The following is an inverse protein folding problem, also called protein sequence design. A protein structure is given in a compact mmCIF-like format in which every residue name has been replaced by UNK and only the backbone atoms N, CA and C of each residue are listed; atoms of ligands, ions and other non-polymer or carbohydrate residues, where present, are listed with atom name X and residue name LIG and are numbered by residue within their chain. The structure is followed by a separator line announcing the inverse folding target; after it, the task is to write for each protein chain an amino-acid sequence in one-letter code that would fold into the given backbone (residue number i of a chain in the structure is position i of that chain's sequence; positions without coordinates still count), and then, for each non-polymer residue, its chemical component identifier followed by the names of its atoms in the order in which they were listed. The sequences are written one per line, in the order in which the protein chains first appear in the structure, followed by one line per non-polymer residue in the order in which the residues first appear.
data_IF_249927996893
#
_entry.id   IF_249927996893
#
_cell.length_a   1.000
_cell.length_b   1.000
_cell.length_c   1.000
_cell.angle_alpha   90.00
_cell.angle_beta   90.00
_cell.angle_gamma   90.00
#
_symmetry.space_group_name_H-M   'P 1'
#
loop_
_entity.id
_entity.type
_entity.pdbx_description
1 polymer ?
#
# COMPACT_ATOMS: atom_id res chain seq x y z
N UNK A 1 2.18 48.35 -36.60
CA UNK A 1 2.97 46.86 -36.27
C UNK A 1 1.97 46.12 -36.62
N UNK A 2 1.85 45.31 -37.69
CA UNK A 2 0.92 44.27 -37.71
C UNK A 2 0.40 42.96 -36.00
N UNK A 3 -0.30 43.06 -36.34
CA UNK A 3 -0.90 41.51 -35.42
C UNK A 3 -0.77 40.56 -35.32
N UNK A 4 -0.56 39.89 -36.87
CA UNK A 4 0.68 38.88 -36.86
C UNK A 4 1.99 38.96 -36.57
N UNK A 5 2.45 40.08 -36.72
CA UNK A 5 4.21 40.18 -35.92
C UNK A 5 4.34 40.10 -34.77
N UNK A 6 3.42 40.89 -34.21
CA UNK A 6 2.96 40.74 -32.23
C UNK A 6 2.92 39.42 -32.23
N UNK A 7 2.07 38.12 -32.80
CA UNK A 7 1.62 36.59 -32.62
C UNK A 7 2.76 35.97 -32.84
N UNK A 8 3.73 36.20 -33.96
CA UNK A 8 4.86 35.93 -33.67
C UNK A 8 6.27 35.60 -32.65
N UNK A 9 6.05 37.00 -32.34
CA UNK A 9 7.34 37.24 -31.50
C UNK A 9 6.84 36.64 -29.84
N UNK A 10 4.92 36.77 -29.88
CA UNK A 10 4.85 35.62 -28.44
C UNK A 10 5.06 34.38 -28.45
N UNK A 11 5.05 33.65 -29.85
CA UNK A 11 5.06 32.29 -30.10
C UNK A 11 6.43 32.07 -30.42
N UNK A 12 7.79 32.96 -30.66
CA UNK A 12 9.25 32.87 -30.64
C UNK A 12 9.47 33.47 -28.76
N UNK A 13 9.34 34.23 -27.81
CA UNK A 13 9.02 34.19 -26.56
C UNK A 13 8.69 33.08 -25.92
N UNK A 14 7.86 32.51 -26.15
CA UNK A 14 7.45 31.16 -25.65
C UNK A 14 8.23 30.16 -25.39
N UNK A 15 8.47 29.78 -26.84
CA UNK A 15 9.81 28.94 -27.62
C UNK A 15 10.93 29.23 -27.10
N UNK A 16 11.39 30.42 -26.68
CA UNK A 16 12.60 30.45 -26.24
C UNK A 16 12.48 30.33 -24.33
N UNK A 17 11.55 30.55 -23.99
CA UNK A 17 11.48 30.42 -22.73
C UNK A 17 11.47 28.68 -22.57
N UNK A 18 10.75 28.06 -23.30
CA UNK A 18 10.32 26.68 -23.22
C UNK A 18 12.23 26.04 -23.03
N UNK A 19 12.70 26.41 -24.03
CA UNK A 19 14.08 25.85 -24.27
C UNK A 19 14.65 26.49 -23.16
N UNK A 20 14.63 27.50 -22.58
CA UNK A 20 15.51 27.96 -21.11
C UNK A 20 14.60 26.89 -20.19
N UNK A 21 13.50 26.65 -20.29
CA UNK A 21 13.36 25.70 -19.47
C UNK A 21 13.35 24.52 -19.08
N UNK A 22 13.75 24.00 -20.15
CA UNK A 22 14.30 23.02 -20.86
C UNK A 22 16.23 22.55 -20.22
N UNK A 23 16.75 23.52 -20.73
CA UNK A 23 18.15 23.90 -20.46
C UNK A 23 18.43 24.56 -18.64
N UNK A 24 17.39 25.09 -18.44
CA UNK A 24 17.51 25.39 -16.89
C UNK A 24 17.37 24.40 -16.02
N UNK A 25 16.65 23.40 -16.40
CA UNK A 25 16.34 21.97 -15.60
C UNK A 25 17.88 20.84 -15.83
N UNK A 26 18.79 20.85 -15.82
CA UNK A 26 19.92 20.49 -15.47
C UNK A 26 19.09 19.40 -14.60
N UNK A 27 19.15 17.89 -15.10
CA UNK A 27 18.83 16.90 -15.23
C UNK A 27 18.99 16.72 -13.62
N UNK A 28 18.39 16.86 -12.50
CA UNK A 28 18.73 16.54 -11.10
C UNK A 28 19.06 14.91 -10.99
N UNK A 29 20.54 14.62 -10.90
CA UNK A 29 21.51 13.20 -11.04
C UNK A 29 20.33 12.94 -9.51
N UNK A 30 18.98 11.68 -10.14
CA UNK A 30 18.44 11.39 -9.45
C UNK A 30 19.55 10.10 -8.61
N UNK A 31 19.31 9.83 -7.16
CA UNK A 31 20.01 8.97 -6.60
C UNK A 31 20.03 7.73 -6.95
N UNK A 32 21.45 7.18 -7.36
CA UNK A 32 21.27 5.82 -7.61
C UNK A 32 20.16 4.66 -6.81
N UNK A 33 19.70 4.02 -7.54
CA UNK A 33 18.47 3.01 -6.74
C UNK A 33 18.82 2.07 -5.78
N UNK A 34 19.93 1.67 -6.35
CA UNK A 34 20.80 0.06 -5.43
C UNK A 34 20.90 0.09 -3.81
N UNK A 35 21.44 1.18 -3.15
CA UNK A 35 21.59 1.41 -1.94
C UNK A 35 20.90 1.37 -1.03
N UNK A 36 19.03 1.74 -1.59
CA UNK A 36 18.12 2.10 -1.44
C UNK A 36 17.31 0.70 -1.64
N UNK A 37 17.35 -0.45 -2.68
CA UNK A 37 16.93 -1.48 -2.31
C UNK A 37 17.31 -2.68 -1.71
N UNK A 38 19.05 -2.37 -1.51
CA UNK A 38 19.95 -3.29 -0.58
C UNK A 38 19.46 -2.95 0.70
N UNK A 39 19.41 -1.63 0.85
CA UNK A 39 19.23 -1.71 2.49
C UNK A 39 17.97 -2.21 2.42
N UNK A 40 16.77 -1.69 1.92
CA UNK A 40 15.23 -1.85 1.78
C UNK A 40 15.43 -3.62 2.29
N UNK A 41 15.94 -4.13 1.42
CA UNK A 41 15.87 -5.60 1.71
C UNK A 41 16.58 -6.30 3.16
N UNK A 42 17.75 -5.89 3.33
CA UNK A 42 18.39 -6.20 4.70
C UNK A 42 17.52 -5.56 5.65
N UNK A 43 17.04 -4.54 5.50
CA UNK A 43 16.13 -4.27 7.06
C UNK A 43 14.54 -5.36 7.00
N UNK A 44 14.03 -5.77 5.61
CA UNK A 44 12.69 -6.51 5.75
C UNK A 44 13.24 -7.68 5.99
N UNK A 45 14.66 -8.48 6.04
CA UNK A 45 15.17 -9.53 6.48
C UNK A 45 15.76 -9.82 7.92
N UNK A 46 16.06 -8.56 7.94
CA UNK A 46 15.85 -8.76 9.66
C UNK A 46 15.00 -8.65 10.24
N UNK A 47 14.28 -8.19 10.43
CA UNK A 47 12.25 -7.89 10.34
C UNK A 47 11.75 -9.20 10.37
N UNK A 48 11.88 -9.97 9.38
CA UNK A 48 11.56 -11.03 9.46
C UNK A 48 12.28 -12.18 10.43
N UNK A 49 13.84 -12.11 10.26
CA UNK A 49 14.44 -13.00 11.82
C UNK A 49 14.08 -12.32 13.14
N UNK A 50 13.45 -11.58 12.97
CA UNK A 50 12.97 -10.95 14.64
C UNK A 50 11.41 -10.98 14.70
N UNK A 51 10.76 -11.05 13.82
CA UNK A 51 9.74 -11.30 14.08
C UNK A 51 9.46 -13.12 14.18
N UNK A 52 10.03 -13.99 13.41
CA UNK A 52 10.37 -15.91 13.35
C UNK A 52 10.80 -15.86 14.78
N UNK A 53 11.73 -14.74 15.45
CA UNK A 53 12.57 -15.30 17.09
C UNK A 53 11.19 -14.66 18.25
N UNK A 54 10.86 -14.10 17.87
CA UNK A 54 9.41 -13.44 19.39
C UNK A 54 8.44 -14.47 18.93
N UNK A 55 7.60 -14.59 17.11
CA UNK A 55 7.07 -16.15 17.23
C UNK A 55 7.31 -16.86 18.08
N UNK A 56 8.89 -17.67 17.87
CA UNK A 56 9.27 -18.57 18.70
C UNK A 56 9.23 -18.77 20.25
N UNK A 57 9.88 -17.49 20.91
CA UNK A 57 9.38 -17.47 22.03
C UNK A 57 8.26 -17.11 22.33
N UNK A 58 7.19 -16.66 22.13
CA UNK A 58 5.52 -16.38 22.44
C UNK A 58 5.03 -17.89 22.55
N UNK A 59 5.48 -18.34 21.24
CA UNK A 59 5.40 -19.63 21.19
C UNK A 59 5.47 -20.67 22.24
N UNK A 60 6.67 -20.75 23.07
CA UNK A 60 6.89 -21.65 24.28
C UNK A 60 6.36 -20.85 25.71
N UNK A 61 5.68 -19.75 25.24
CA UNK A 61 5.04 -19.10 26.29
C UNK A 61 5.93 -17.78 27.03
N UNK A 62 7.03 -17.80 26.51
CA UNK A 62 7.82 -16.87 26.95
C UNK A 62 7.34 -15.23 26.66
N UNK A 63 7.46 -14.08 27.68
CA UNK A 63 6.78 -13.08 27.82
C UNK A 63 7.74 -11.96 27.07
N UNK A 64 6.97 -12.19 25.55
CA UNK A 64 8.30 -10.24 24.90
C UNK A 64 7.71 -9.12 25.64
N UNK A 65 7.00 -8.96 26.59
CA UNK A 65 7.21 -7.71 27.30
C UNK A 65 8.01 -7.53 29.02
N UNK A 66 9.53 -7.65 29.05
CA UNK A 66 9.30 -7.36 30.13
C UNK A 66 8.60 -6.08 30.95
N UNK A 67 8.01 -5.76 32.07
CA UNK A 67 7.21 -4.65 32.33
C UNK A 67 8.67 -3.13 33.08
N UNK A 68 9.51 -3.45 32.19
CA UNK A 68 10.22 -2.05 31.54
C UNK A 68 10.45 -1.64 31.41
N UNK A 69 9.59 -0.72 30.76
CA UNK A 69 9.03 -0.16 29.83
C UNK A 69 9.88 1.55 28.98
N UNK A 70 11.44 1.00 30.01
CA UNK A 70 12.12 2.09 29.61
C UNK A 70 13.65 1.83 28.54
N UNK A 71 13.49 0.60 28.14
CA UNK A 71 14.29 0.16 26.89
C UNK A 71 13.84 -0.12 25.48
N UNK A 72 13.99 0.66 24.58
CA UNK A 72 13.52 0.70 23.16
C UNK A 72 13.44 -0.70 22.76
N UNK A 73 14.46 -1.45 22.89
CA UNK A 73 14.43 -2.74 22.90
C UNK A 73 13.96 -3.70 23.57
N UNK A 74 13.33 -3.34 24.79
CA UNK A 74 12.35 -4.42 25.37
C UNK A 74 11.03 -4.66 24.88
N UNK A 75 11.00 -3.95 23.76
CA UNK A 75 9.29 -4.09 23.10
C UNK A 75 9.74 -5.44 21.98
N UNK A 76 10.30 -6.45 21.93
CA UNK A 76 10.21 -7.14 21.10
C UNK A 76 9.00 -7.55 19.88
N UNK A 77 7.94 -7.41 20.58
CA UNK A 77 6.92 -7.39 19.87
C UNK A 77 6.68 -5.93 18.55
N UNK A 78 7.36 -4.85 18.67
CA UNK A 78 7.15 -3.64 18.02
C UNK A 78 8.67 -3.64 17.02
N UNK A 79 9.24 -4.32 17.01
CA UNK A 79 10.75 -4.53 16.74
C UNK A 79 10.75 -4.69 14.82
N UNK A 80 10.05 -6.01 14.76
CA UNK A 80 10.01 -6.12 13.60
C UNK A 80 9.01 -5.09 12.60
N UNK A 81 8.12 -4.35 13.09
CA UNK A 81 7.48 -3.81 12.31
C UNK A 81 8.35 -2.28 12.46
N UNK A 82 8.89 -1.87 13.12
CA UNK A 82 9.91 -1.04 12.36
C UNK A 82 10.88 -1.13 11.44
N UNK A 83 10.76 -2.52 11.41
CA UNK A 83 12.25 -2.86 10.73
C UNK A 83 11.42 -3.09 8.99
N UNK A 84 10.53 -3.50 9.04
CA UNK A 84 9.64 -3.52 8.05
C UNK A 84 9.10 -2.09 7.60
N UNK A 85 8.65 -1.35 8.52
CA UNK A 85 8.51 0.09 7.92
C UNK A 85 10.11 0.81 7.34
N UNK A 86 10.68 0.90 7.99
CA UNK A 86 11.67 1.33 7.25
C UNK A 86 12.54 0.71 6.27
N UNK A 87 12.27 -1.09 6.23
CA UNK A 87 12.70 -1.66 4.96
C UNK A 87 11.59 -0.91 4.08
N UNK A 88 10.36 -1.05 3.89
CA UNK A 88 9.71 -0.69 3.18
C UNK A 88 9.35 0.42 2.52
N UNK A 89 9.50 1.68 2.97
CA UNK A 89 10.07 2.61 2.68
C UNK A 89 11.64 2.94 2.03
N UNK A 90 12.43 2.55 2.25
CA UNK A 90 13.54 2.34 1.53
C UNK A 90 13.58 1.40 0.04
N UNK A 91 12.90 0.50 0.02
CA UNK A 91 12.69 -0.30 -0.98
C UNK A 91 11.44 0.34 -2.05
N UNK A 92 10.58 0.90 -1.31
CA UNK A 92 9.65 1.96 -1.90
C UNK A 92 10.67 2.90 -2.92
N UNK A 93 11.54 3.80 -2.25
CA UNK A 93 12.51 4.88 -2.83
C UNK A 93 13.25 3.92 -3.98
N UNK A 94 14.00 3.27 -3.82
CA UNK A 94 14.66 2.20 -4.36
C UNK A 94 13.94 1.99 -5.73
N UNK A 95 12.75 1.16 -5.61
CA UNK A 95 11.81 1.09 -6.49
C UNK A 95 11.41 2.14 -7.52
N UNK A 96 11.02 3.77 -6.96
CA UNK A 96 11.00 4.48 -7.50
C UNK A 96 11.77 5.17 -8.23
N UNK A 97 13.20 5.33 -7.55
CA UNK A 97 14.14 5.68 -8.56
C UNK A 97 14.63 4.98 -9.61
N UNK A 98 14.34 3.47 -9.77
CA UNK A 98 14.36 2.72 -10.62
C UNK A 98 13.62 2.94 -11.75
N UNK A 99 12.37 2.89 -11.79
CA UNK A 99 10.71 2.89 -12.40
C UNK A 99 10.75 4.47 -12.43
N UNK A 100 10.28 5.33 -11.86
CA UNK A 100 10.20 6.61 -11.88
C UNK A 100 10.92 7.35 -13.63
N UNK A 101 9.78 7.49 -14.41
CA UNK A 101 9.81 8.88 -15.32
C UNK A 101 9.75 9.71 -14.48
N UNK A 102 10.61 10.44 -13.44
CA UNK A 102 10.07 12.00 -13.14
C UNK A 102 10.65 13.10 -13.80
N UNK A 103 9.04 13.54 -13.76
CA UNK A 103 8.55 14.92 -14.59
C UNK A 103 8.21 16.04 -13.39
N UNK A 104 8.91 16.64 -13.00
CA UNK A 104 9.04 18.11 -12.24
C UNK A 104 8.22 18.81 -12.45
N UNK A 105 6.88 18.30 -12.72
CA UNK A 105 6.05 19.70 -13.68
C UNK A 105 5.31 20.42 -12.32
N UNK A 106 6.74 21.89 -12.10
CA UNK A 106 5.39 22.75 -11.57
C UNK A 106 4.77 23.78 -11.61
N UNK A 107 3.50 22.67 -11.54
CA UNK A 107 2.67 23.76 -11.99
C UNK A 107 1.92 24.42 -10.85
N UNK A 108 2.79 25.97 -10.92
CA UNK A 108 2.30 26.66 -9.93
C UNK A 108 1.04 27.63 -10.46
N UNK A 109 -0.18 27.08 -9.92
CA UNK A 109 -1.43 27.87 -9.30
C UNK A 109 -1.14 28.89 -7.82
N UNK A 110 -1.90 29.94 -7.61
CA UNK A 110 -1.57 30.87 -6.48
C UNK A 110 -2.26 30.35 -5.06
N UNK A 111 -3.07 28.81 -5.11
CA UNK A 111 -3.46 28.27 -4.16
C UNK A 111 -3.00 26.66 -3.99
N UNK A 112 -2.22 26.31 -5.49
CA UNK A 112 -1.90 25.40 -5.34
C UNK A 112 -0.22 24.94 -5.24
N UNK A 113 -0.33 24.37 -3.83
CA UNK A 113 0.79 24.27 -3.30
C UNK A 113 1.82 23.39 -4.22
N UNK A 114 2.63 23.32 -4.69
CA UNK A 114 3.69 22.52 -5.39
C UNK A 114 3.28 20.96 -5.81
N UNK A 115 2.37 20.68 -6.37
CA UNK A 115 2.50 19.21 -6.63
C UNK A 115 3.50 18.44 -7.15
N UNK A 116 4.05 17.37 -6.48
CA UNK A 116 4.81 16.49 -7.74
C UNK A 116 3.78 15.87 -8.05
N UNK A 117 4.53 15.37 -9.19
CA UNK A 117 3.39 14.36 -9.71
C UNK A 117 4.69 13.03 -10.14
N UNK A 118 4.96 11.71 -10.07
CA UNK A 118 5.76 10.78 -10.85
C UNK A 118 4.76 9.92 -11.44
N UNK A 119 5.58 9.58 -12.78
CA UNK A 119 4.87 8.55 -13.92
C UNK A 119 5.50 7.12 -13.62
N UNK A 120 5.20 6.30 -13.00
CA UNK A 120 5.47 4.65 -13.18
C UNK A 120 5.12 3.68 -14.26
N UNK A 121 6.09 3.12 -14.81
CA UNK A 121 6.23 2.01 -15.94
C UNK A 121 4.85 1.17 -14.78
N UNK A 122 3.87 1.10 -15.81
CA UNK A 122 3.18 -0.34 -14.82
C UNK A 122 3.87 -1.65 -14.47
N UNK A 123 3.40 -2.43 -13.16
CA UNK A 123 3.72 -3.42 -13.07
C UNK A 123 3.55 -4.66 -14.17
N UNK A 124 3.97 -5.74 -14.37
CA UNK A 124 4.07 -7.17 -15.38
C UNK A 124 2.41 -7.65 -14.34
N UNK A 125 1.78 -8.45 -15.33
CA UNK A 125 0.47 -8.85 -14.61
C UNK A 125 0.86 -9.95 -13.54
N UNK A 126 2.27 -11.04 -14.29
CA UNK A 126 2.68 -11.94 -13.71
C UNK A 126 3.44 -11.54 -12.71
N UNK A 127 4.26 -10.38 -12.45
CA UNK A 127 5.09 -10.29 -10.77
C UNK A 127 4.00 -9.61 -10.03
N UNK A 128 2.73 -9.19 -10.42
CA UNK A 128 1.39 -8.47 -9.38
C UNK A 128 0.76 -9.59 -8.67
N UNK A 129 0.70 -11.35 -9.69
CA UNK A 129 0.16 -12.53 -9.12
C UNK A 129 1.01 -13.03 -8.56
N UNK A 130 1.96 -13.25 -8.39
CA UNK A 130 3.40 -13.54 -7.83
C UNK A 130 3.84 -13.06 -6.52
N UNK A 131 3.57 -11.98 -6.42
CA UNK A 131 3.38 -11.13 -5.27
C UNK A 131 1.93 -11.03 -4.61
N UNK A 132 1.13 -11.70 -5.06
CA UNK A 132 -0.24 -12.09 -3.81
C UNK A 132 0.09 -13.14 -3.04
N UNK A 133 1.13 -13.95 -3.48
CA UNK A 133 1.63 -15.58 -2.98
C UNK A 133 2.37 -14.83 -1.71
N UNK A 134 2.65 -14.15 -1.54
CA UNK A 134 3.41 -13.90 0.04
C UNK A 134 3.02 -13.35 0.40
N UNK A 135 1.90 -12.36 0.78
CA UNK A 135 0.95 -12.00 1.53
C UNK A 135 0.07 -13.10 2.25
N UNK A 136 -0.50 -13.76 1.11
CA UNK A 136 -0.91 -14.83 1.69
C UNK A 136 -0.49 -15.66 2.44
N UNK A 137 0.56 -16.29 1.80
CA UNK A 137 1.23 -17.53 2.60
C UNK A 137 1.88 -16.92 4.02
N UNK A 138 2.22 -15.59 4.36
CA UNK A 138 2.60 -15.08 5.63
C UNK A 138 1.23 -14.88 6.58
N UNK A 139 0.16 -14.55 5.97
CA UNK A 139 -1.21 -14.40 6.50
C UNK A 139 -1.51 -15.90 7.20
N UNK A 140 -1.23 -16.50 6.21
CA UNK A 140 -1.66 -18.11 6.76
C UNK A 140 -0.90 -18.70 7.61
N UNK A 141 0.32 -18.22 7.43
CA UNK A 141 1.28 -19.11 8.68
C UNK A 141 0.75 -18.17 9.82
N UNK A 142 1.06 -17.03 10.11
CA UNK A 142 0.98 -16.18 11.13
C UNK A 142 -0.72 -16.51 11.96
N UNK A 143 -1.52 -16.33 11.00
CA UNK A 143 -2.77 -16.62 11.69
C UNK A 143 -3.92 -17.62 11.78
N UNK A 144 -3.83 -18.08 10.11
CA UNK A 144 -4.76 -19.46 9.82
C UNK A 144 -4.06 -20.39 10.79
N UNK A 145 -2.97 -21.19 10.33
CA UNK A 145 -2.20 -22.41 10.64
C UNK A 145 -1.94 -22.20 12.58
N UNK A 146 -2.16 -21.36 13.36
CA UNK A 146 -2.10 -20.99 14.56
C UNK A 146 -3.41 -21.13 15.03
N UNK A 147 -4.33 -20.81 14.15
CA UNK A 147 -5.84 -20.66 15.21
C UNK A 147 -6.09 -21.88 14.59
N UNK A 148 -5.97 -22.81 13.60
CA UNK A 148 -6.47 -24.10 13.49
C UNK A 148 -5.38 -24.76 14.78
N UNK A 149 -4.21 -25.10 14.82
CA UNK A 149 -3.70 -25.05 15.82
C UNK A 149 -3.93 -25.29 17.28
N UNK A 150 -4.88 -24.14 17.48
CA UNK A 150 -5.46 -23.94 18.57
C UNK A 150 -6.85 -24.29 18.59
N UNK A 151 -7.56 -24.45 17.41
CA UNK A 151 -8.64 -25.30 17.79
C UNK A 151 -9.04 -26.92 17.98
N UNK A 152 -7.84 -27.29 17.66
CA UNK A 152 -7.10 -28.74 17.37
C UNK A 152 -7.53 -29.32 19.07
N UNK A 153 -8.22 -30.43 19.02
CA UNK A 153 -8.12 -31.30 20.29
C UNK A 153 -7.44 -31.85 20.71
N UNK A 154 -6.12 -32.29 21.85
CA UNK A 154 -5.12 -33.02 22.53
C UNK A 154 -4.96 -33.91 21.19
N UNK A 155 -4.08 -33.48 20.73
CA UNK A 155 -3.14 -34.05 19.52
C UNK A 155 -1.31 -33.45 18.55
N UNK A 156 -1.27 -33.88 17.92
CA UNK A 156 0.51 -33.49 17.70
C UNK A 156 -0.03 -31.98 16.83
N UNK A 157 -1.37 -31.67 16.62
CA UNK A 157 -1.88 -30.22 15.70
C UNK A 157 -1.59 -29.42 16.83
N UNK A 158 -1.95 -29.35 18.23
CA UNK A 158 -1.89 -28.67 19.29
C UNK A 158 -0.75 -27.71 19.99
N UNK A 159 0.33 -27.71 18.99
CA UNK A 159 1.51 -26.98 19.47
C UNK A 159 1.54 -25.72 19.42
N UNK A 160 0.42 -24.91 19.28
CA UNK A 160 0.05 -23.62 19.96
C UNK A 160 -0.72 -23.42 21.03
N UNK A 161 -0.81 -24.80 22.04
CA UNK A 161 -1.97 -24.69 23.55
C UNK A 161 -0.79 -23.69 24.74
N UNK A 162 0.30 -24.08 25.00
CA UNK A 162 1.54 -23.08 25.61
C UNK A 162 1.37 -21.85 24.63
N UNK A 163 1.15 -21.12 23.54
CA UNK A 163 1.37 -19.82 23.31
C UNK A 163 1.39 -18.71 24.30
N UNK A 164 1.92 -18.01 24.48
CA UNK A 164 1.58 -16.55 25.37
C UNK A 164 0.71 -15.60 24.78
N UNK A 165 -0.10 -14.58 25.20
CA UNK A 165 -1.07 -14.17 24.86
C UNK A 165 -0.34 -12.43 23.81
N UNK A 166 0.62 -12.62 24.31
CA UNK A 166 2.37 -11.62 23.32
C UNK A 166 2.65 -12.61 21.28
N UNK A 167 2.24 -14.06 21.68
CA UNK A 167 1.95 -14.61 20.25
C UNK A 167 1.00 -14.47 19.70
N UNK A 168 -0.30 -14.24 20.48
CA UNK A 168 -1.32 -14.02 19.63
C UNK A 168 -1.45 -12.43 19.50
N UNK A 169 -1.04 -11.49 19.96
CA UNK A 169 -0.96 -9.88 19.81
C UNK A 169 -0.40 -9.69 18.72
N UNK A 170 0.89 -10.30 18.25
CA UNK A 170 1.81 -10.39 17.23
C UNK A 170 0.95 -10.87 16.10
N UNK A 171 0.38 -12.30 16.31
CA UNK A 171 -0.29 -13.08 15.29
C UNK A 171 -1.42 -12.10 14.73
N UNK A 172 -2.47 -11.13 15.39
CA UNK A 172 -3.19 -10.54 15.54
C UNK A 172 -2.75 -9.00 14.36
N UNK A 173 -1.27 -8.57 14.74
CA UNK A 173 -1.10 -7.02 14.09
C UNK A 173 -0.22 -7.65 12.98
N UNK A 174 0.38 -8.58 12.91
CA UNK A 174 1.55 -8.42 11.34
C UNK A 174 0.48 -9.60 10.65
N UNK A 175 -0.76 -10.79 11.11
CA UNK A 175 -1.69 -10.54 10.31
C UNK A 175 -2.39 -10.01 9.81
N UNK A 176 -3.02 -8.96 10.84
CA UNK A 176 -3.23 -7.45 9.85
C UNK A 176 -3.02 -7.42 9.01
N UNK A 177 -1.63 -6.79 8.97
CA UNK A 177 -0.87 -6.19 8.08
C UNK A 177 -0.65 -7.28 6.87
N UNK A 178 -0.13 -7.93 7.18
CA UNK A 178 -0.24 -9.36 5.58
C UNK A 178 -1.79 -9.19 5.13
N UNK A 179 -2.18 -9.41 5.58
CA UNK A 179 -4.17 -9.68 4.59
C UNK A 179 -4.18 -7.94 4.85
N UNK A 180 -3.97 -7.05 4.98
CA UNK A 180 -4.23 -5.84 4.25
C UNK A 180 -3.42 -5.53 3.32
N UNK A 181 -2.11 -5.74 3.42
CA UNK A 181 -1.37 -5.61 2.14
C UNK A 181 -1.80 -6.25 1.07
N UNK A 182 -2.86 -8.02 1.00
CA UNK A 182 -2.94 -8.36 -0.02
C UNK A 182 -3.56 -7.60 -0.69
N UNK A 183 -4.83 -6.60 0.49
CA UNK A 183 -5.96 -5.93 -0.04
C UNK A 183 -5.74 -5.07 -0.99
N UNK A 184 -4.55 -4.33 -0.46
CA UNK A 184 -3.86 -3.33 -1.38
C UNK A 184 -3.72 -3.74 -2.70
N UNK A 185 -2.67 -5.12 -2.59
CA UNK A 185 -2.40 -5.78 -4.03
C UNK A 185 -4.11 -6.33 -4.92
N UNK A 186 -4.53 -6.00 -4.48
CA UNK A 186 -5.99 -6.61 -5.67
C UNK A 186 -6.72 -5.35 -5.82
N UNK A 187 -7.00 -4.22 -4.64
CA UNK A 187 -7.67 -3.15 -5.47
C UNK A 187 -6.27 -2.24 -6.27
N UNK A 188 -5.08 -2.84 -6.23
CA UNK A 188 -4.60 -2.37 -7.55
C UNK A 188 -4.54 -3.04 -8.77
N UNK A 189 -4.84 -4.42 -8.24
CA UNK A 189 -4.74 -5.11 -9.75
C UNK A 189 -5.82 -5.37 -10.29
N UNK A 190 -6.88 -4.90 -9.09
CA UNK A 190 -8.42 -4.72 -10.18
C UNK A 190 -8.63 -3.39 -10.69
N UNK A 191 -7.78 -2.16 -10.55
CA UNK A 191 -7.49 -1.05 -10.98
C UNK A 191 -6.78 -1.28 -12.20
N UNK A 192 -5.90 -1.89 -12.21
CA UNK A 192 -5.24 -2.21 -13.56
C UNK A 192 -6.18 -3.05 -14.50
N UNK A 193 -7.12 -3.98 -14.54
CA UNK A 193 -7.94 -4.78 -15.00
C UNK A 193 -9.30 -3.63 -15.31
N UNK A 194 -9.39 -2.58 -14.53
CA UNK A 194 -10.53 -1.94 -14.96
C UNK A 194 -10.12 -0.64 -16.18
N UNK A 195 -8.80 -0.20 -16.10
CA UNK A 195 -8.37 0.47 -17.17
C UNK A 195 -8.37 -0.29 -18.59
N UNK A 196 -7.82 -1.83 -18.26
CA UNK A 196 -7.26 -2.54 -19.84
C UNK A 196 -8.97 -2.46 -20.32
N UNK A 197 -10.42 -3.14 -19.39
CA UNK A 197 -11.68 -2.96 -20.02
C UNK A 197 -12.34 -2.01 -20.18
N UNK A 198 -12.13 -0.86 -19.48
CA UNK A 198 -13.08 -0.20 -19.76
C UNK A 198 -11.98 1.49 -19.97
N UNK A 199 -11.21 1.53 -20.53
CA UNK A 199 -10.33 2.70 -21.10
C UNK A 199 -9.28 2.07 -22.31
N UNK A 200 -10.38 1.71 -23.31
CA UNK A 200 -10.15 1.43 -24.55
C UNK A 200 -9.71 2.63 -25.33
N UNK A 201 -8.70 2.85 -26.00
CA UNK A 201 -8.24 3.81 -27.72
C UNK A 201 -7.98 4.91 -26.47
N UNK A 202 -7.52 5.02 -25.50
CA UNK A 202 -6.63 6.70 -24.99
C UNK A 202 -4.80 6.44 -24.96
N UNK A 203 -4.87 6.38 -26.09
CA UNK A 203 -2.34 7.09 -26.24
C UNK A 203 -3.02 7.77 -24.52
N UNK A 204 -1.67 7.70 -23.99
CA UNK A 204 -1.27 8.13 -22.57
C UNK A 204 -1.39 9.45 -22.59
N UNK A 205 -1.17 10.34 -24.08
CA UNK A 205 -0.77 11.72 -24.35
C UNK A 205 -2.46 12.43 -24.22
N UNK A 206 -3.69 11.59 -24.27
CA UNK A 206 -4.69 12.64 -24.60
C UNK A 206 -5.47 12.55 -23.26
N UNK A 207 -5.24 13.65 -22.58
CA UNK A 207 -5.54 14.06 -21.14
C UNK A 207 -6.20 14.87 -21.57
N UNK A 208 -7.59 14.85 -21.07
CA UNK A 208 -9.12 15.67 -21.06
C UNK A 208 -9.86 14.98 -22.49
N UNK A 209 -11.18 13.75 -22.13
CA UNK A 209 -11.76 14.09 -23.13
C UNK A 209 -13.14 15.55 -22.47
N UNK A 210 -13.19 15.70 -23.37
CA UNK A 210 -14.19 17.15 -23.89
C UNK A 210 -15.58 17.06 -23.48
N UNK A 211 -15.94 15.94 -23.10
CA UNK A 211 -17.73 15.59 -22.87
C UNK A 211 -17.81 15.15 -20.92
N UNK A 212 -17.05 15.29 -20.43
CA UNK A 212 -16.85 14.70 -19.22
C UNK A 212 -17.07 16.34 -18.04
N UNK A 213 -18.21 16.05 -16.76
CA UNK A 213 -18.09 17.21 -15.80
C UNK A 213 -17.08 17.28 -15.35
N UNK A 214 -16.45 18.53 -15.19
CA UNK A 214 -15.37 18.55 -14.56
C UNK A 214 -14.50 18.52 -13.27
N UNK A 215 -16.01 18.79 -12.44
CA UNK A 215 -16.53 18.28 -11.34
C UNK A 215 -16.16 16.44 -10.62
N UNK A 216 -16.62 16.21 -11.79
CA UNK A 216 -16.99 14.53 -11.73
C UNK A 216 -15.21 13.71 -11.85
N UNK A 217 -15.02 14.11 -12.52
CA UNK A 217 -13.01 13.77 -13.42
C UNK A 217 -12.44 14.79 -11.99
N UNK A 218 -12.37 15.44 -11.28
CA UNK A 218 -11.89 16.38 -10.12
C UNK A 218 -11.72 15.03 -8.81
N UNK A 219 -13.34 14.83 -8.53
CA UNK A 219 -13.58 13.95 -7.60
C UNK A 219 -12.23 12.47 -7.37
N UNK A 220 -12.69 12.13 -8.75
CA UNK A 220 -11.91 11.02 -9.37
C UNK A 220 -10.28 10.92 -9.25
N UNK A 221 -10.19 12.16 -9.31
CA UNK A 221 -8.88 12.68 -9.47
C UNK A 221 -8.02 12.86 -7.84
N UNK A 222 -8.67 13.24 -6.83
CA UNK A 222 -8.88 13.33 -5.46
C UNK A 222 -8.64 11.82 -4.89
N UNK A 223 -9.79 11.44 -4.97
CA UNK A 223 -9.72 9.57 -4.44
C UNK A 223 -8.86 8.77 -4.98
N UNK A 224 -8.69 8.95 -6.11
CA UNK A 224 -7.82 7.42 -7.00
C UNK A 224 -6.57 7.89 -7.35
N UNK A 225 -6.58 8.97 -7.41
CA UNK A 225 -4.75 9.71 -7.79
C UNK A 225 -3.88 10.58 -6.71
N UNK A 226 -4.40 10.82 -5.65
CA UNK A 226 -4.24 11.80 -4.83
C UNK A 226 -3.86 10.86 -3.82
N UNK A 227 -5.09 10.86 -3.17
CA UNK A 227 -6.05 9.88 -1.60
C UNK A 227 -5.15 8.43 -1.92
N UNK A 228 -5.17 7.52 -2.87
CA UNK A 228 -5.12 6.42 -3.45
C UNK A 228 -6.40 5.85 -2.46
N UNK A 229 -7.79 5.90 -2.64
CA UNK A 229 -8.26 5.38 -1.07
C UNK A 229 -8.69 4.08 -1.33
N UNK A 230 -8.58 3.77 -2.61
CA UNK A 230 -8.83 2.08 -3.22
C UNK A 230 -7.62 1.18 -1.88
N UNK A 231 -6.59 1.90 -2.55
CA UNK A 231 -5.41 1.09 -1.57
C UNK A 231 -5.62 1.15 -0.10
N UNK A 232 -6.43 2.58 0.52
CA UNK A 232 -6.10 2.48 2.19
C UNK A 232 -8.18 1.13 2.68
N UNK A 233 -8.82 1.43 1.85
CA UNK A 233 -9.82 0.74 1.71
C UNK A 233 -10.02 -0.59 1.55
N UNK A 234 -8.64 -1.28 0.60
CA UNK A 234 -8.63 -2.59 -0.08
C UNK A 234 -7.61 -2.78 1.43
N UNK A 235 -6.91 -2.31 2.11
CA UNK A 235 -6.24 -2.67 2.79
C UNK A 235 -6.63 -2.93 4.59
N UNK A 236 -7.62 -2.26 4.86
CA UNK A 236 -8.68 -1.80 6.13
C UNK A 236 -9.30 -3.67 5.20
N UNK A 237 -10.44 -3.31 4.44
CA UNK A 237 -11.15 -4.73 4.42
C UNK A 237 -10.74 -6.10 4.31
N UNK A 238 -9.71 -6.22 3.81
CA UNK A 238 -8.82 -7.66 3.75
C UNK A 238 -8.37 -7.42 5.04
N UNK A 239 -7.34 -6.60 5.62
CA UNK A 239 -7.44 -6.74 7.15
C UNK A 239 -8.12 -7.15 8.33
N UNK A 240 -9.16 -6.51 8.16
CA UNK A 240 -10.61 -6.78 9.27
C UNK A 240 -10.84 -8.03 9.01
N UNK A 241 -10.53 -8.32 7.75
CA UNK A 241 -11.33 -10.00 7.46
C UNK A 241 -10.60 -10.75 8.08
N UNK A 242 -8.75 -11.03 7.41
CA UNK A 242 -7.95 -11.45 7.92
C UNK A 242 -7.76 -11.82 9.47
N UNK A 243 -8.60 -10.68 10.05
CA UNK A 243 -8.24 -11.27 11.36
C UNK A 243 -9.49 -11.85 12.31
N UNK A 244 -10.91 -11.95 11.38
CA UNK A 244 -11.58 -12.86 11.97
C UNK A 244 -11.71 -13.86 12.41
N UNK A 245 -10.70 -14.89 11.94
CA UNK A 245 -9.96 -16.61 12.85
C UNK A 245 -9.78 -16.08 14.35
N UNK A 246 -9.02 -15.13 14.81
CA UNK A 246 -8.54 -15.15 16.40
C UNK A 246 -9.89 -14.60 16.93
N UNK A 247 -11.19 -14.40 16.22
CA UNK A 247 -12.16 -13.74 17.44
C UNK A 247 -12.49 -14.73 17.88
N UNK A 248 -12.64 -16.43 17.01
CA UNK A 248 -13.27 -17.37 16.92
C UNK A 248 -12.00 -18.24 18.46
N UNK A 249 -10.64 -17.82 17.78
CA UNK A 249 -9.85 -18.05 18.48
C UNK A 249 -10.00 -17.70 20.67
N UNK A 250 -10.30 -16.52 20.23
CA UNK A 250 -10.34 -15.83 21.48
C UNK A 250 -11.63 -16.74 22.86
N UNK A 251 -12.87 -16.14 21.55
CA UNK A 251 -13.92 -17.19 22.39
C UNK A 251 -13.78 -18.37 22.77
N UNK A 252 -13.25 -19.37 22.29
CA UNK A 252 -12.61 -20.83 22.29
C UNK A 252 -12.10 -20.51 23.66
N UNK A 253 -10.81 -20.20 23.65
CA UNK A 253 -9.81 -20.03 24.75
C UNK A 253 -10.22 -19.40 25.94
N UNK A 254 -11.60 -18.20 25.86
CA UNK A 254 -11.94 -17.61 27.24
C UNK A 254 -13.32 -18.64 27.31
N UNK A 255 -13.75 -19.86 26.99
CA UNK A 255 -14.45 -20.55 27.13
C UNK A 255 -15.86 -19.51 27.11
N UNK A 256 -16.44 -18.19 26.45
CA UNK A 256 -17.13 -17.53 26.47
C UNK A 256 -17.86 -17.95 25.25
N UNK A 257 -19.38 -17.08 24.76
CA UNK A 257 -19.72 -17.34 23.75
C UNK A 257 -18.55 -16.21 22.76
N UNK A 258 -18.38 -16.33 21.43
CA UNK A 258 -18.37 -15.48 20.54
C UNK A 258 -18.95 -14.01 20.44
N UNK A 259 -18.46 -13.21 20.48
CA UNK A 259 -18.83 -11.88 20.70
C UNK A 259 -19.64 -11.47 19.28
N UNK A 260 -20.71 -11.44 18.98
CA UNK A 260 -21.62 -11.59 17.82
C UNK A 260 -21.38 -9.94 17.25
N UNK A 261 -21.18 -9.01 18.06
CA UNK A 261 -20.60 -7.31 18.24
C UNK A 261 -19.81 -7.21 17.32
N UNK A 262 -18.68 -7.74 17.86
CA UNK A 262 -17.17 -7.74 17.37
C UNK A 262 -17.15 -8.48 16.13
N UNK A 263 -18.13 -9.80 15.94
CA UNK A 263 -18.04 -10.23 14.84
C UNK A 263 -18.78 -9.42 13.46
N UNK A 264 -19.59 -8.96 13.60
CA UNK A 264 -20.37 -8.19 13.29
C UNK A 264 -19.43 -6.84 12.45
N UNK A 265 -19.22 -5.87 13.53
CA UNK A 265 -18.37 -4.95 13.30
C UNK A 265 -17.42 -4.84 11.89
N UNK A 266 -16.68 -6.28 12.59
CA UNK A 266 -15.39 -6.61 11.58
C UNK A 266 -15.86 -7.43 10.37
N UNK A 267 -16.79 -8.13 10.09
CA UNK A 267 -17.06 -8.30 8.80
C UNK A 267 -17.77 -7.27 8.16
N UNK A 268 -18.96 -6.45 9.05
CA UNK A 268 -19.19 -5.26 7.93
C UNK A 268 -18.00 -4.39 7.74
N UNK A 269 -17.33 -3.64 8.51
CA UNK A 269 -15.76 -3.18 7.98
C UNK A 269 -15.16 -3.79 6.93
N UNK A 270 -15.13 -4.88 6.85
CA UNK A 270 -14.30 -5.94 5.74
C UNK A 270 -14.88 -5.87 4.60
N UNK A 271 -16.22 -5.99 4.38
CA UNK A 271 -17.42 -5.99 3.09
C UNK A 271 -17.24 -4.79 2.86
N UNK A 272 -17.72 -3.74 3.73
CA UNK A 272 -18.07 -2.25 3.14
C UNK A 272 -16.68 -1.13 2.35
N UNK A 273 -16.01 -1.63 3.05
CA UNK A 273 -14.35 -1.48 2.51
C UNK A 273 -13.75 -1.65 1.68
N UNK A 274 -13.90 -3.32 1.84
CA UNK A 274 -14.10 -4.37 -0.05
C UNK A 274 -14.37 -3.41 -0.69
N UNK A 275 -15.68 -3.29 -0.91
CA UNK A 275 -16.78 -2.85 -2.00
C UNK A 275 -16.30 -2.02 -2.22
N UNK A 276 -16.11 -1.16 -1.86
CA UNK A 276 -15.80 0.53 -1.87
C UNK A 276 -14.45 0.90 -2.35
N UNK A 277 -13.67 -0.28 -1.85
CA UNK A 277 -11.97 -0.32 -3.12
C UNK A 277 -12.32 -1.01 -4.57
N UNK A 278 -13.59 -1.83 -4.22
CA UNK A 278 -13.27 -2.36 -5.82
C UNK A 278 -13.92 -0.91 -6.46
N UNK A 279 -15.11 -0.47 -6.21
CA UNK A 279 -15.76 0.51 -6.72
C UNK A 279 -14.99 1.68 -7.35
N UNK A 280 -14.30 2.22 -6.05
CA UNK A 280 -12.80 3.33 -6.54
C UNK A 280 -11.78 2.75 -7.37
N UNK A 281 -11.27 1.36 -7.18
CA UNK A 281 -10.33 1.15 -8.47
C UNK A 281 -11.36 0.65 -9.38
N UNK A 282 -12.12 0.15 -9.48
CA UNK A 282 -12.78 0.15 -11.07
C UNK A 282 -13.04 1.27 -12.13
N UNK A 283 -13.59 2.68 -11.09
CA UNK A 283 -13.53 3.85 -11.48
C UNK A 283 -12.76 4.57 -11.67
N UNK A 284 -11.24 3.79 -11.09
CA UNK A 284 -10.07 5.19 -11.17
C UNK A 284 -9.96 6.15 -13.01
N UNK A 285 -10.33 4.84 -14.06
CA UNK A 285 -9.66 5.66 -15.27
C UNK A 285 -10.76 6.77 -15.05
N UNK A 286 -11.86 7.73 -14.55
CA UNK A 286 -12.67 8.52 -15.06
C UNK A 286 -11.89 9.57 -14.03
N UNK A 287 -10.51 9.64 -13.63
CA UNK A 287 -9.77 10.69 -12.86
C UNK A 287 -9.25 11.25 -14.53
N UNK A 288 -8.66 10.49 -15.79
CA UNK A 288 -7.96 11.02 -16.27
C UNK A 288 -6.72 10.99 -16.21
N UNK A 289 -5.96 10.55 -15.17
CA UNK A 289 -4.46 10.30 -15.38
C UNK A 289 -4.39 9.11 -15.46
N UNK A 290 -3.10 8.57 -15.91
CA UNK A 290 -2.62 7.58 -16.88
C UNK A 290 -2.28 6.41 -15.65
N UNK A 291 -2.12 4.93 -16.48
CA UNK A 291 -2.03 4.04 -15.13
C UNK A 291 -0.86 4.34 -14.44
N UNK A 292 -0.26 4.11 -13.54
CA UNK A 292 0.94 4.69 -12.89
C UNK A 292 0.79 5.69 -12.72
N UNK A 293 0.37 6.65 -12.76
CA UNK A 293 0.22 8.37 -12.53
C UNK A 293 0.15 8.12 -10.80
N UNK A 294 1.29 8.76 -10.38
CA UNK A 294 0.54 9.25 -9.09
C UNK A 294 0.90 10.65 -8.51
N UNK A 295 0.06 11.85 -7.55
CA UNK A 295 0.19 13.25 -7.57
C UNK A 295 0.35 13.02 -6.07
N UNK A 296 1.27 13.74 -5.25
CA UNK A 296 1.44 14.34 -3.87
C UNK A 296 0.92 15.93 -3.62
N UNK A 297 0.20 16.76 -3.04
CA UNK A 297 -0.02 17.23 -2.72
C UNK A 297 0.75 17.56 -1.59
N UNK A 298 1.37 18.67 -2.05
CA UNK A 298 2.43 19.38 -0.77
C UNK A 298 2.33 20.70 -0.19
#
# INVERSE_FOLDING_TARGET
MSEAKRRREQIAARSKQAQRRKQGSGAATLPKPGPFIWGGIALLALGTVALIIAAFAGLRGDALTTGDASKLLNNAIALPGVLFLLGGVLLFLGIMFRRAAWQLHLERGFFEGGSVSFELRPVPLTVHLVGLIVPVGVWSLIVLAPVLGALADDGPAAWVADASDDFWVLSAFYGFVAAGSLGVMLASLLKKLGYALFAPDRSPRQHATPDRPASAQRFWRLVSAQFRAESWLGFAGLGFAGALPLLWRDADASGQPLDDTAVLVFALVAVLSTVAAAIVALNSWRSGAELGYAESVA
#
